data_IF_662944816304
#
_entry.id   IF_662944816304
#
_cell.length_a   1.000
_cell.length_b   1.000
_cell.length_c   1.000
_cell.angle_alpha   90.00
_cell.angle_beta   90.00
_cell.angle_gamma   90.00
#
_symmetry.space_group_name_H-M   'P 1'
#
loop_
_entity.id
_entity.type
_entity.pdbx_description
1 polymer ?
#
# COMPACT_ATOMS: atom_id res chain seq x y z
N UNK A 1 -35.95 15.43 6.40
CA UNK A 1 -34.56 15.96 6.04
C UNK A 1 -34.09 15.39 6.81
N UNK A 2 -33.98 14.21 5.83
CA UNK A 2 -32.77 12.93 6.22
C UNK A 2 -31.43 13.05 5.79
N UNK A 3 -30.78 13.16 6.79
CA UNK A 3 -29.09 12.67 6.61
C UNK A 3 -28.46 11.55 6.16
N UNK A 4 -28.55 11.42 4.66
CA UNK A 4 -28.24 10.36 4.16
C UNK A 4 -26.61 9.87 4.72
N UNK A 5 -26.28 9.33 5.69
CA UNK A 5 -25.04 8.75 5.55
C UNK A 5 -23.62 8.79 4.69
N UNK A 6 -22.93 9.60 4.49
CA UNK A 6 -22.13 9.40 2.93
C UNK A 6 -21.12 8.25 3.21
N UNK A 7 -21.68 7.29 2.41
CA UNK A 7 -20.71 5.89 2.72
C UNK A 7 -19.31 6.34 2.69
N UNK A 8 -18.33 5.55 2.85
CA UNK A 8 -16.60 5.90 3.07
C UNK A 8 -16.12 6.15 2.46
N UNK A 9 -17.26 5.47 0.92
CA UNK A 9 -16.15 5.75 -0.71
C UNK A 9 -16.60 6.68 -0.97
N UNK A 10 -18.16 7.56 -0.77
CA UNK A 10 -18.28 8.54 -1.07
C UNK A 10 -17.15 9.77 -0.37
N UNK A 11 -17.19 9.83 1.17
CA UNK A 11 -16.63 10.96 1.36
C UNK A 11 -15.30 10.93 1.08
N UNK A 12 -14.82 9.60 0.41
CA UNK A 12 -13.05 9.43 -0.04
C UNK A 12 -13.06 10.31 -1.39
N UNK A 13 -14.15 10.17 -2.23
CA UNK A 13 -13.90 10.59 -3.77
C UNK A 13 -14.27 11.72 -3.42
N UNK A 14 -15.48 12.66 -2.19
CA UNK A 14 -15.63 13.95 -2.02
C UNK A 14 -13.63 14.29 -1.62
N UNK A 15 -13.23 14.27 -0.91
CA UNK A 15 -12.42 14.68 -0.52
C UNK A 15 -10.88 14.48 -1.61
N UNK A 16 -11.18 13.59 -2.60
CA UNK A 16 -10.51 13.71 -4.07
C UNK A 16 -10.62 14.36 -4.81
N UNK A 17 -11.76 14.82 -5.24
CA UNK A 17 -12.32 16.34 -5.74
C UNK A 17 -11.68 17.56 -5.23
N UNK A 18 -11.96 17.30 -3.78
CA UNK A 18 -11.99 18.63 -2.94
C UNK A 18 -9.88 18.81 -3.07
N UNK A 19 -9.22 17.95 -3.45
CA UNK A 19 -8.18 18.18 -3.92
C UNK A 19 -7.89 18.48 -5.43
N UNK A 20 -7.89 18.09 -6.44
CA UNK A 20 -7.82 18.61 -7.99
C UNK A 20 -8.30 19.73 -7.40
N UNK A 21 -9.89 20.82 -7.20
CA UNK A 21 -10.31 21.65 -6.95
C UNK A 21 -9.35 22.95 -6.37
N UNK A 22 -8.49 22.59 -5.73
CA UNK A 22 -7.84 22.89 -4.94
C UNK A 22 -6.16 23.40 -5.60
N UNK A 23 -5.91 22.28 -6.37
CA UNK A 23 -4.64 22.05 -7.35
C UNK A 23 -4.58 22.74 -8.89
N UNK A 24 -4.63 23.63 -9.13
CA UNK A 24 -4.66 24.00 -10.64
C UNK A 24 -3.78 23.47 -11.22
N UNK A 25 -3.99 22.64 -12.49
CA UNK A 25 -3.64 21.81 -13.39
C UNK A 25 -3.55 20.84 -12.93
N UNK A 26 -4.14 20.22 -11.33
CA UNK A 26 -4.10 18.38 -10.72
C UNK A 26 -5.23 18.16 -12.31
N UNK A 27 -5.23 16.81 -13.12
CA UNK A 27 -5.86 16.42 -13.64
C UNK A 27 -7.27 15.27 -13.29
N UNK A 28 -5.85 14.23 -12.65
CA UNK A 28 -6.54 13.27 -11.88
C UNK A 28 -6.14 12.70 -10.53
N UNK A 29 -6.47 12.04 -10.07
CA UNK A 29 -5.85 11.32 -9.16
C UNK A 29 -6.31 9.89 -8.06
N UNK A 30 -5.31 9.27 -7.57
CA UNK A 30 -5.74 7.86 -7.07
C UNK A 30 -5.11 7.38 -5.75
N UNK A 31 -6.05 6.91 -5.11
CA UNK A 31 -5.87 6.15 -4.46
C UNK A 31 -5.74 5.00 -4.41
N UNK A 32 -4.16 4.44 -3.77
CA UNK A 32 -4.04 2.62 -4.10
C UNK A 32 -3.44 2.28 -3.09
N UNK A 33 -3.44 0.61 -2.85
CA UNK A 33 -2.49 0.58 -1.80
C UNK A 33 -1.15 0.39 -2.43
N UNK A 34 -0.34 -0.85 -1.67
CA UNK A 34 0.75 -0.98 -1.79
C UNK A 34 1.04 -1.87 -2.80
N UNK A 35 0.24 -2.62 -2.91
CA UNK A 35 0.06 -4.09 -4.08
C UNK A 35 -0.52 -3.78 -4.98
N UNK A 36 -0.69 -2.38 -5.20
CA UNK A 36 -1.35 -2.15 -6.79
C UNK A 36 -2.84 -1.92 -6.79
N UNK A 37 -3.19 -2.43 -5.79
CA UNK A 37 -4.82 -2.13 -5.70
C UNK A 37 -5.51 -1.10 -5.90
N UNK A 38 -6.66 -0.53 -6.14
CA UNK A 38 -7.61 0.85 -6.26
C UNK A 38 -8.13 0.90 -5.48
N UNK A 39 -8.10 1.78 -4.27
CA UNK A 39 -9.11 2.42 -3.51
C UNK A 39 -9.94 3.10 -3.78
N UNK A 40 -9.65 4.53 -4.31
CA UNK A 40 -10.63 5.60 -5.15
C UNK A 40 -9.66 6.29 -6.01
N UNK A 41 -10.68 6.72 -6.89
CA UNK A 41 -9.88 7.59 -8.31
C UNK A 41 -11.35 8.97 -8.31
N UNK A 42 -10.74 9.63 -8.79
CA UNK A 42 -11.74 10.98 -9.16
C UNK A 42 -12.18 10.56 -10.44
N UNK A 43 -13.98 11.24 -10.22
CA UNK A 43 -14.35 10.69 -11.72
C UNK A 43 -14.47 10.86 -13.00
N UNK A 44 -13.08 11.47 -12.92
CA UNK A 44 -12.49 12.10 -14.90
C UNK A 44 -11.27 10.91 -14.90
N UNK A 45 -11.00 9.99 -13.95
CA UNK A 45 -9.91 9.17 -14.30
C UNK A 45 -10.57 7.91 -14.22
N UNK A 46 -10.91 7.19 -15.97
CA UNK A 46 -11.43 6.07 -16.32
C UNK A 46 -10.92 4.97 -15.20
N UNK A 47 -12.14 3.78 -15.01
CA UNK A 47 -11.49 2.72 -14.31
C UNK A 47 -10.30 2.19 -14.99
N UNK A 48 -10.03 1.84 -16.11
CA UNK A 48 -8.81 1.60 -17.03
C UNK A 48 -7.83 2.41 -16.96
N UNK A 49 -8.17 3.60 -17.03
CA UNK A 49 -6.94 4.02 -16.73
C UNK A 49 -6.34 4.38 -15.40
N UNK A 50 -7.33 4.31 -14.33
CA UNK A 50 -6.54 4.01 -12.93
C UNK A 50 -6.04 2.69 -12.85
N UNK A 51 -6.67 1.77 -13.39
CA UNK A 51 -5.69 0.39 -13.35
C UNK A 51 -4.74 0.55 -13.90
N UNK A 52 -4.17 1.09 -15.08
CA UNK A 52 -3.13 1.24 -15.65
C UNK A 52 -2.19 2.26 -14.80
N UNK A 53 -2.52 3.34 -14.40
CA UNK A 53 -2.06 4.14 -13.06
C UNK A 53 -1.32 3.76 -12.09
N UNK A 54 -2.14 2.67 -11.50
CA UNK A 54 -1.96 2.00 -10.03
C UNK A 54 -0.36 1.28 -10.42
N UNK A 55 -1.00 0.17 -11.54
CA UNK A 55 0.58 -0.31 -11.79
C UNK A 55 1.92 0.26 -12.22
N UNK A 56 1.63 1.68 -12.83
CA UNK A 56 2.61 2.34 -12.94
C UNK A 56 3.00 3.18 -11.51
N UNK A 57 2.24 3.29 -10.99
CA UNK A 57 2.66 4.04 -9.60
C UNK A 57 3.20 2.59 -8.70
N UNK A 58 2.56 1.72 -8.69
CA UNK A 58 3.58 0.30 -8.06
C UNK A 58 4.69 0.08 -8.59
N UNK A 59 5.43 -0.18 -9.82
CA UNK A 59 6.45 -0.01 -10.64
C UNK A 59 7.61 1.13 -10.16
N UNK A 60 7.02 2.12 -9.70
CA UNK A 60 8.00 3.33 -9.44
C UNK A 60 7.95 3.22 -7.81
N UNK A 61 7.56 3.07 -7.11
CA UNK A 61 7.72 2.35 -5.93
C UNK A 61 8.56 1.59 -5.71
N UNK A 62 8.36 -0.02 -6.32
CA UNK A 62 9.18 -1.16 -6.42
C UNK A 62 10.66 -0.31 -6.49
N UNK A 63 10.83 0.16 -7.68
CA UNK A 63 12.34 0.65 -8.05
C UNK A 63 12.89 1.67 -6.80
N UNK A 64 12.06 2.84 -6.68
CA UNK A 64 12.46 3.60 -5.86
C UNK A 64 12.65 3.52 -4.00
N UNK A 65 12.41 2.05 -4.19
CA UNK A 65 12.23 0.85 -2.64
C UNK A 65 13.78 0.33 -3.06
N UNK A 66 14.54 -0.52 -4.09
CA UNK A 66 15.08 -0.79 -4.69
C UNK A 66 16.27 0.50 -4.12
N UNK A 67 15.88 1.64 -4.38
CA UNK A 67 17.10 2.13 -4.30
C UNK A 67 17.40 2.87 -3.46
N UNK A 68 16.30 3.27 -2.41
CA UNK A 68 16.64 3.42 -1.04
C UNK A 68 17.33 2.52 -0.44
N UNK A 69 17.10 1.01 -0.72
CA UNK A 69 17.46 -0.28 0.00
C UNK A 69 19.31 -0.25 -0.65
N UNK A 70 19.68 0.24 -1.65
CA UNK A 70 21.04 -0.12 -2.21
C UNK A 70 21.93 1.01 -1.64
N UNK A 71 21.19 2.46 -1.85
CA UNK A 71 21.97 4.22 -1.50
C UNK A 71 21.58 4.95 -0.90
N UNK A 72 20.31 4.39 0.33
CA UNK A 72 19.84 4.18 1.39
C UNK A 72 20.77 5.16 2.77
N UNK A 73 20.50 5.67 3.40
CA UNK A 73 21.19 5.88 5.27
C UNK A 73 20.34 4.79 5.70
N UNK A 74 19.83 3.53 5.11
CA UNK A 74 19.68 2.17 6.22
C UNK A 74 18.14 2.86 6.73
N UNK A 75 17.37 3.70 6.58
CA UNK A 75 16.61 4.07 7.51
C UNK A 75 15.02 3.97 6.31
N UNK A 76 15.38 3.28 5.65
CA UNK A 76 14.62 2.92 4.36
C UNK A 76 13.63 3.21 3.55
N UNK A 77 12.15 3.14 3.12
CA UNK A 77 11.30 3.98 2.47
C UNK A 77 11.13 4.65 1.25
N UNK A 78 10.43 4.78 0.93
CA UNK A 78 9.84 5.91 -0.32
C UNK A 78 9.21 7.05 0.17
N UNK A 79 9.64 8.33 0.26
CA UNK A 79 8.88 9.30 1.05
C UNK A 79 8.38 9.57 -0.24
N UNK A 80 8.59 10.02 -1.36
CA UNK A 80 7.80 10.22 -2.67
C UNK A 80 8.67 10.22 -3.94
N UNK A 81 8.06 9.68 -4.78
CA UNK A 81 8.63 9.77 -6.45
C UNK A 81 7.60 10.89 -7.29
N UNK A 82 8.48 11.75 -8.39
CA UNK A 82 7.97 12.17 -9.44
C UNK A 82 8.55 12.15 -10.70
N UNK A 83 7.60 11.64 -11.72
CA UNK A 83 8.33 11.14 -13.03
C UNK A 83 7.32 12.44 -13.94
N UNK A 84 7.99 13.20 -14.71
CA UNK A 84 8.24 13.72 -15.70
C UNK A 84 8.06 13.12 -17.17
N UNK A 85 6.80 13.54 -17.54
CA UNK A 85 6.81 12.68 -19.60
C UNK A 85 6.04 14.19 -20.34
N UNK A 86 6.04 13.79 -21.63
CA UNK A 86 5.62 14.94 -22.34
C UNK A 86 3.64 15.19 -22.08
N UNK A 87 3.54 15.94 -21.71
CA UNK A 87 2.10 16.45 -21.30
C UNK A 87 1.63 16.02 -19.70
N UNK A 88 2.53 16.37 -19.13
CA UNK A 88 2.63 16.37 -17.30
C UNK A 88 3.52 15.24 -16.56
N UNK A 89 3.22 15.76 -15.64
CA UNK A 89 3.84 15.67 -14.44
C UNK A 89 2.87 13.90 -13.19
N UNK A 90 3.40 12.87 -12.69
CA UNK A 90 3.25 12.13 -11.74
C UNK A 90 3.73 12.17 -11.05
N UNK A 91 3.13 12.79 -9.70
CA UNK A 91 3.42 12.52 -8.49
C UNK A 91 3.34 11.51 -7.01
N UNK A 92 3.81 10.59 -6.85
CA UNK A 92 3.25 9.86 -5.56
C UNK A 92 3.65 9.82 -4.62
N UNK A 93 3.00 10.02 -3.66
CA UNK A 93 3.64 9.86 -1.88
C UNK A 93 2.64 9.02 -1.47
N UNK A 94 3.69 8.98 -0.17
CA UNK A 94 2.88 7.21 0.79
C UNK A 94 1.25 8.28 1.71
N UNK A 95 0.37 7.39 1.67
CA UNK A 95 -1.08 7.85 2.27
C UNK A 95 -1.20 7.34 3.65
N UNK A 96 -0.59 6.68 4.15
CA UNK A 96 -0.63 6.05 5.39
C UNK A 96 -0.46 4.59 5.16
N UNK A 97 -0.56 4.01 6.77
CA UNK A 97 0.22 2.50 6.36
C UNK A 97 -0.83 1.77 5.61
N UNK A 98 0.10 1.47 4.16
CA UNK A 98 0.25 0.45 2.96
C UNK A 98 -1.12 1.46 1.98
N UNK A 99 -0.96 2.25 1.82
CA UNK A 99 -1.49 3.35 0.83
C UNK A 99 -0.69 4.33 0.05
N UNK A 100 -0.91 4.42 -0.72
CA UNK A 100 -0.35 5.95 -1.87
C UNK A 100 -1.46 6.37 -2.51
N UNK A 101 -1.05 8.08 -2.62
CA UNK A 101 -1.44 9.30 -3.45
C UNK A 101 -0.71 9.34 -4.24
N UNK A 102 -1.57 8.82 -5.88
CA UNK A 102 -0.96 9.24 -7.14
C UNK A 102 -2.03 10.19 -7.49
N UNK A 103 -1.20 11.30 -8.36
CA UNK A 103 -1.82 12.63 -8.48
C UNK A 103 -0.53 12.87 -9.93
N UNK A 104 -1.68 13.32 -11.10
CA UNK A 104 -1.09 13.44 -12.87
C UNK A 104 -1.52 15.13 -12.75
N UNK A 105 -0.76 15.89 -13.16
CA UNK A 105 -0.62 17.25 -13.37
C UNK A 105 -0.39 17.62 -14.84
N UNK A 106 -0.96 18.68 -15.32
CA UNK A 106 -0.39 18.91 -16.47
C UNK A 106 1.27 20.01 -16.10
N UNK A 107 1.88 19.98 -17.28
CA UNK A 107 3.51 20.50 -17.47
C UNK A 107 4.02 21.70 -16.36
N UNK A 108 2.56 22.32 -16.48
CA UNK A 108 2.80 23.46 -15.88
C UNK A 108 2.57 23.94 -14.39
N UNK A 109 2.25 22.68 -14.04
CA UNK A 109 1.46 22.79 -12.66
C UNK A 109 2.94 23.13 -11.78
N UNK A 110 2.36 23.77 -10.38
CA UNK A 110 3.15 24.08 -9.43
C UNK A 110 3.76 23.38 -8.63
N UNK A 111 4.53 22.21 -8.62
CA UNK A 111 5.01 21.53 -7.58
C UNK A 111 5.00 21.46 -6.50
N UNK A 112 5.53 22.04 -5.74
CA UNK A 112 5.08 22.79 -4.35
C UNK A 112 3.66 23.01 -4.14
N UNK A 113 2.95 23.70 -4.44
CA UNK A 113 1.17 23.68 -4.16
C UNK A 113 0.90 22.39 -4.31
N UNK A 114 1.23 20.99 -5.65
CA UNK A 114 0.64 19.86 -5.71
C UNK A 114 1.05 19.55 -3.87
N UNK A 115 2.32 19.57 -3.91
CA UNK A 115 2.72 18.47 -2.77
C UNK A 115 2.40 18.70 -1.24
N UNK A 116 2.31 20.44 -1.60
CA UNK A 116 1.11 20.53 -0.25
C UNK A 116 -0.27 20.18 -0.25
N UNK A 117 -1.01 20.20 -0.94
CA UNK A 117 -2.12 20.06 -0.96
C UNK A 117 -2.21 18.65 -1.37
N UNK A 118 -1.41 17.78 -1.59
CA UNK A 118 -1.33 16.49 -1.38
C UNK A 118 -0.86 15.95 0.35
N UNK A 119 0.08 16.75 1.07
CA UNK A 119 0.09 16.55 2.38
C UNK A 119 -1.22 16.52 3.28
N UNK A 120 -1.90 17.45 2.81
CA UNK A 120 -2.84 17.74 3.59
C UNK A 120 -3.91 16.58 3.50
N UNK A 121 -4.58 16.13 2.38
CA UNK A 121 -5.51 14.93 1.97
C UNK A 121 -4.77 13.95 2.53
N UNK A 122 -3.24 13.38 2.47
CA UNK A 122 -2.77 12.57 3.54
C UNK A 122 -2.83 12.13 4.60
N UNK A 123 -2.70 13.83 5.31
CA UNK A 123 -3.18 13.42 6.86
C UNK A 123 -4.64 13.62 6.79
N UNK A 124 -5.83 14.33 6.23
CA UNK A 124 -7.33 13.66 6.49
C UNK A 124 -7.68 12.56 5.96
N UNK A 125 -6.79 11.63 5.29
CA UNK A 125 -6.94 10.65 4.98
C UNK A 125 -6.26 9.58 5.87
N UNK A 126 -5.39 9.78 6.62
CA UNK A 126 -4.88 9.06 7.80
C UNK A 126 -5.61 9.06 9.11
N UNK A 127 -6.23 10.19 9.28
CA UNK A 127 -7.72 10.33 10.19
C UNK A 127 -8.95 9.85 9.86
N UNK A 128 -9.11 9.63 8.70
CA UNK A 128 -10.30 8.81 8.48
C UNK A 128 -10.33 7.04 8.04
N UNK A 129 -8.85 6.80 8.11
CA UNK A 129 -9.10 4.99 8.03
C UNK A 129 -7.90 4.55 9.59
N UNK A 130 -7.62 5.39 10.31
CA UNK A 130 -7.75 5.05 11.93
C UNK A 130 -8.49 5.01 12.26
N UNK A 131 -9.87 5.48 12.27
CA UNK A 131 -10.89 5.26 13.03
C UNK A 131 -11.81 4.49 12.77
N UNK A 132 -11.43 3.75 11.58
CA UNK A 132 -12.30 2.59 11.35
C UNK A 132 -11.91 1.19 11.90
N UNK A 133 -12.32 0.80 12.65
CA UNK A 133 -12.00 -1.13 13.71
C UNK A 133 -11.11 -1.63 11.93
N UNK A 134 -10.32 -2.08 12.70
CA UNK A 134 -9.52 -3.16 11.36
C UNK A 134 -10.26 -4.64 11.80
N UNK A 135 -11.22 -4.90 10.96
CA UNK A 135 -11.56 -6.41 11.28
C UNK A 135 -10.57 -7.41 10.88
N UNK A 136 -10.23 -7.83 12.25
CA UNK A 136 -9.27 -9.19 12.01
C UNK A 136 -10.02 -9.74 11.29
N UNK A 137 -9.18 -10.30 10.51
CA UNK A 137 -9.73 -11.44 9.57
C UNK A 137 -9.17 -12.90 10.35
N UNK A 138 -10.72 -13.29 10.35
CA UNK A 138 -10.32 -14.71 11.40
C UNK A 138 -9.52 -15.36 10.38
N UNK A 139 -8.70 -16.00 10.85
CA UNK A 139 -7.67 -17.19 10.46
C UNK A 139 -8.59 -18.31 11.14
N UNK A 140 -8.90 -19.24 10.30
CA UNK A 140 -9.42 -20.12 10.38
C UNK A 140 -8.46 -21.07 10.34
N UNK A 141 -8.54 -21.70 12.04
CA UNK A 141 -8.12 -23.03 12.39
C UNK A 141 -8.52 -24.13 11.68
N UNK A 142 -7.48 -24.79 10.93
CA UNK A 142 -7.32 -26.26 10.33
C UNK A 142 -6.85 -26.68 11.02
N UNK A 143 -7.28 -27.39 12.15
CA UNK A 143 -6.71 -28.40 12.88
C UNK A 143 -6.68 -29.75 11.76
N UNK A 144 -4.80 -30.21 11.37
CA UNK A 144 -4.62 -31.37 10.55
C UNK A 144 -4.55 -31.97 11.50
N UNK A 145 -5.57 -33.12 10.78
CA UNK A 145 -5.80 -34.41 11.47
C UNK A 145 -5.13 -35.03 11.01
N UNK A 146 -3.49 -35.64 12.10
CA UNK A 146 -2.74 -36.52 11.77
C UNK A 146 -2.82 -38.12 12.15
N UNK A 147 -2.50 -38.85 11.06
CA UNK A 147 -3.09 -40.31 10.88
C UNK A 147 -2.20 -41.06 11.76
N UNK A 148 -2.57 -41.85 12.23
CA UNK A 148 -2.07 -43.15 12.94
C UNK A 148 -1.72 -44.04 11.60
N UNK A 149 -0.13 -44.67 11.35
CA UNK A 149 -0.30 -45.26 11.27
C UNK A 149 1.38 -46.11 11.83
N UNK A 150 1.32 -47.47 11.95
CA UNK A 150 2.39 -47.59 12.80
C UNK A 150 4.00 -48.53 12.47
N UNK A 151 4.49 -48.53 13.25
CA UNK A 151 6.08 -48.79 12.64
C UNK A 151 6.49 -49.70 13.84
N UNK A 152 6.15 -51.37 13.39
CA UNK A 152 6.76 -52.00 14.35
C UNK A 152 8.57 -52.36 14.06
N UNK A 153 9.09 -51.85 15.24
CA UNK A 153 10.82 -52.37 14.67
C UNK A 153 11.29 -52.69 16.16
N UNK A 154 11.44 -53.75 16.34
CA UNK A 154 12.42 -54.60 17.48
C UNK A 154 13.89 -53.89 17.07
N UNK A 155 14.22 -53.53 18.23
CA UNK A 155 16.05 -54.03 17.97
C UNK A 155 16.44 -54.03 19.81
N UNK A 156 16.92 -55.23 20.14
CA UNK A 156 18.13 -55.24 21.63
C UNK A 156 18.63 -54.22 22.47
N UNK A 157 18.49 -54.74 23.64
CA UNK A 157 19.28 -54.19 24.99
C UNK A 157 20.62 -54.64 24.69
N UNK A 158 21.55 -53.72 25.17
CA UNK A 158 22.78 -54.14 24.89
C UNK A 158 23.85 -53.34 26.24
N UNK A 159 23.85 -53.84 27.38
CA UNK A 159 24.57 -53.19 28.60
C UNK A 159 25.84 -53.07 28.32
N UNK A 160 26.06 -51.87 29.40
CA UNK A 160 27.24 -51.51 30.10
C UNK A 160 28.59 -51.77 28.75
N UNK A 161 28.73 -50.13 29.00
CA UNK A 161 30.51 -49.48 29.02
C UNK A 161 30.98 -49.26 30.05
N UNK A 162 32.15 -50.11 30.34
CA UNK A 162 32.69 -50.50 31.26
C UNK A 162 34.39 -50.26 31.18
N UNK A 163 34.99 -48.75 31.30
CA UNK A 163 36.39 -48.68 30.31
C UNK A 163 37.54 -49.18 31.02
N UNK A 164 38.97 -48.96 30.36
CA UNK A 164 40.22 -48.92 30.94
C UNK A 164 40.80 -50.22 30.26
N UNK A 165 41.80 -49.65 29.40
CA UNK A 165 43.31 -49.14 29.76
C UNK A 165 44.53 -49.51 29.06
N UNK A 166 45.06 -49.07 28.29
CA UNK A 166 46.87 -48.95 27.85
C UNK A 166 47.18 -50.28 27.02
#
# INVERSE_FOLDING_TARGET
MTGTGATADDRLTWLMEGLLERTPGARHALVLSRDGLKLCRTPELSVDQADQLAAIAAGIQSLSHGASVEFGDGSGGVRSAMAEFYGGVLFIVEAGEGAHLAVVTDEDADAGLVGHNMSELVEQLGAHLSARPRRPSSTDAHTIMSATTAHTTTTATITTMGPRTS
#
